data_IF_212331546770
#
_entry.id   IF_212331546770
#
_cell.length_a   1.000
_cell.length_b   1.000
_cell.length_c   1.000
_cell.angle_alpha   90.00
_cell.angle_beta   90.00
_cell.angle_gamma   90.00
#
_symmetry.space_group_name_H-M   'P 1'
#
loop_
_entity.id
_entity.type
_entity.pdbx_description
1 polymer ?
#
# COMPACT_ATOMS: atom_id res chain seq x y z
N UNK A 1 12.00 -16.86 13.09
CA UNK A 1 11.81 -15.78 12.25
C UNK A 1 10.35 -15.12 12.55
N UNK A 2 9.82 -14.19 12.27
CA UNK A 2 8.94 -13.35 12.42
C UNK A 2 7.96 -13.68 10.75
N UNK A 3 7.14 -13.83 10.49
CA UNK A 3 6.31 -13.86 9.29
C UNK A 3 5.06 -13.32 9.41
N UNK A 4 4.63 -12.07 8.37
CA UNK A 4 3.48 -11.76 8.62
C UNK A 4 3.39 -10.27 8.32
N UNK A 5 2.02 -9.20 8.34
CA UNK A 5 2.59 -7.95 8.35
C UNK A 5 1.91 -7.40 9.25
N UNK A 6 2.49 -6.53 9.65
CA UNK A 6 2.07 -5.46 10.96
C UNK A 6 1.65 -3.67 10.18
N UNK A 7 0.47 -3.96 10.68
CA UNK A 7 -0.13 -2.39 10.21
C UNK A 7 0.80 -1.41 11.59
N UNK A 8 1.65 -0.72 10.94
CA UNK A 8 2.33 0.32 11.40
C UNK A 8 1.58 2.14 11.53
N UNK A 9 1.60 2.64 12.18
CA UNK A 9 1.03 3.91 12.18
C UNK A 9 2.23 4.76 12.30
N UNK A 10 2.91 5.36 11.18
CA UNK A 10 3.90 5.87 11.13
C UNK A 10 3.21 7.14 11.71
N UNK A 11 4.66 7.76 12.18
CA UNK A 11 4.45 9.50 13.03
C UNK A 11 5.37 9.91 12.26
N UNK A 12 4.80 11.60 11.82
CA UNK A 12 5.83 12.67 11.57
C UNK A 12 7.20 12.39 11.62
N UNK A 13 7.96 13.28 10.85
CA UNK A 13 9.39 13.14 11.65
C UNK A 13 9.93 11.84 10.75
N UNK A 14 9.48 10.48 11.25
CA UNK A 14 10.14 9.38 9.98
C UNK A 14 9.87 9.49 8.55
N UNK A 15 10.99 9.15 7.96
CA UNK A 15 10.70 8.25 6.59
C UNK A 15 9.74 7.03 6.74
N UNK A 16 9.61 6.39 5.72
CA UNK A 16 9.26 4.74 5.29
C UNK A 16 10.27 4.00 5.78
N UNK A 17 11.31 4.14 5.48
CA UNK A 17 13.17 3.49 5.58
C UNK A 17 13.37 3.32 7.05
N UNK A 18 12.89 5.02 8.10
CA UNK A 18 13.36 4.96 9.26
C UNK A 18 12.43 3.62 9.94
N UNK A 19 11.22 3.72 10.25
CA UNK A 19 9.99 2.95 10.14
C UNK A 19 10.66 1.14 10.18
N UNK A 20 11.44 0.86 8.91
CA UNK A 20 11.57 -0.72 8.94
C UNK A 20 13.05 -0.11 9.66
N UNK A 21 13.88 0.33 9.63
CA UNK A 21 14.99 0.12 10.67
C UNK A 21 14.76 0.55 12.10
N UNK A 22 13.96 0.83 12.51
CA UNK A 22 13.76 0.93 14.27
C UNK A 22 13.13 -0.61 14.51
N UNK A 23 12.11 -0.88 13.67
CA UNK A 23 11.29 -2.38 13.23
C UNK A 23 12.67 -3.38 13.30
N UNK A 24 13.59 -3.49 12.45
CA UNK A 24 14.38 -4.35 12.45
C UNK A 24 15.10 -4.44 13.93
N UNK A 25 15.48 -3.62 14.84
CA UNK A 25 15.88 -3.28 16.18
C UNK A 25 15.35 -3.89 17.44
N UNK A 26 13.66 -3.19 17.08
CA UNK A 26 12.73 -4.09 17.83
C UNK A 26 12.22 -5.64 17.87
N UNK A 27 12.27 -5.72 16.81
CA UNK A 27 11.89 -7.63 16.67
C UNK A 27 13.25 -8.01 16.30
N UNK A 28 14.55 -7.79 16.69
CA UNK A 28 15.75 -8.37 16.24
C UNK A 28 15.96 -9.09 15.18
N UNK A 29 14.95 -8.39 13.55
CA UNK A 29 15.02 -9.37 12.62
C UNK A 29 15.16 -8.33 11.22
N UNK A 30 16.08 -8.55 10.34
CA UNK A 30 16.72 -8.09 9.11
C UNK A 30 15.45 -8.36 7.75
N UNK A 31 14.93 -9.11 7.86
CA UNK A 31 13.89 -9.55 6.43
C UNK A 31 12.98 -8.23 6.62
N UNK A 32 12.67 -7.44 6.62
CA UNK A 32 11.75 -6.47 6.57
C UNK A 32 11.03 -5.34 5.50
N UNK A 33 10.26 -5.17 5.04
CA UNK A 33 9.99 -4.15 3.97
C UNK A 33 8.42 -3.53 4.21
N UNK A 34 8.47 -2.25 3.49
CA UNK A 34 6.88 -1.42 3.47
C UNK A 34 6.38 -1.52 2.05
N UNK A 35 4.84 -1.09 2.27
CA UNK A 35 4.26 -1.53 0.75
C UNK A 35 3.69 -0.24 0.42
N UNK A 36 4.87 0.98 0.60
CA UNK A 36 4.76 1.93 0.05
C UNK A 36 5.31 3.30 0.58
N UNK A 37 6.20 3.88 -0.10
CA UNK A 37 6.64 5.36 0.88
C UNK A 37 5.24 6.44 1.39
N UNK A 38 5.58 6.91 2.28
CA UNK A 38 4.65 8.55 2.70
C UNK A 38 6.05 9.21 2.70
N UNK A 39 5.77 10.04 2.83
CA UNK A 39 6.75 11.30 2.86
C UNK A 39 7.48 11.97 4.32
N UNK A 40 8.18 12.35 4.70
CA UNK A 40 8.46 12.23 5.85
C UNK A 40 7.65 12.84 7.34
N UNK A 41 6.89 14.15 6.81
CA UNK A 41 5.70 15.01 7.27
C UNK A 41 4.35 14.28 7.31
N UNK A 42 4.43 13.47 6.39
CA UNK A 42 2.72 12.59 5.84
C UNK A 42 2.95 11.22 7.40
N UNK A 43 1.51 11.05 7.92
CA UNK A 43 1.41 10.34 8.86
C UNK A 43 0.29 8.84 8.41
N UNK A 44 0.47 8.53 9.36
CA UNK A 44 -0.54 7.08 8.74
C UNK A 44 -0.49 5.75 8.77
N UNK A 45 -1.22 5.11 8.30
CA UNK A 45 -1.26 3.44 7.80
C UNK A 45 -0.17 3.18 6.56
N UNK A 46 0.85 2.10 7.80
CA UNK A 46 1.85 1.55 6.79
C UNK A 46 1.68 0.57 7.21
N UNK A 47 1.79 -0.61 6.19
CA UNK A 47 1.85 -2.19 6.17
C UNK A 47 2.88 -2.13 6.03
N UNK A 48 3.37 -3.08 6.77
CA UNK A 48 5.18 -3.67 6.96
C UNK A 48 5.23 -5.04 7.41
N UNK A 49 5.50 -5.69 6.12
CA UNK A 49 5.69 -7.08 5.99
C UNK A 49 6.82 -7.55 7.03
N UNK A 50 6.99 -8.81 7.07
CA UNK A 50 8.14 -9.48 7.79
C UNK A 50 8.47 -10.87 7.53
N UNK A 51 9.64 -11.32 7.13
CA UNK A 51 10.42 -12.18 7.11
C UNK A 51 9.54 -12.87 6.09
N UNK A 52 9.12 -14.25 5.38
CA UNK A 52 7.93 -14.58 4.01
C UNK A 52 7.25 -13.47 3.97
N UNK A 53 6.52 -12.78 4.82
CA UNK A 53 5.46 -11.88 4.01
C UNK A 53 6.22 -10.61 3.39
N UNK A 54 7.60 -10.35 3.06
CA UNK A 54 8.26 -9.44 2.24
C UNK A 54 7.68 -10.12 1.13
N UNK A 55 6.93 -11.17 0.54
CA UNK A 55 7.14 -11.32 -0.70
C UNK A 55 5.52 -10.64 -1.31
N UNK A 56 4.90 -10.08 -0.17
CA UNK A 56 3.22 -9.65 0.05
C UNK A 56 3.41 -8.10 -0.65
N UNK A 57 5.05 -7.30 -0.56
CA UNK A 57 5.15 -5.82 -1.14
C UNK A 57 4.79 -5.43 -1.73
N UNK A 58 4.72 -5.99 -2.77
CA UNK A 58 4.54 -5.61 -4.10
C UNK A 58 3.00 -5.70 -4.49
N UNK A 59 2.25 -6.66 -3.94
CA UNK A 59 0.97 -6.75 -3.77
C UNK A 59 0.17 -5.77 -3.23
N UNK A 60 0.47 -5.53 -1.98
CA UNK A 60 0.46 -4.09 -0.89
C UNK A 60 0.39 -2.76 -1.66
N UNK A 61 1.83 -2.78 -2.58
CA UNK A 61 1.59 -1.58 -3.20
C UNK A 61 0.72 -1.41 -3.96
N UNK A 62 0.14 -2.43 -4.65
CA UNK A 62 -0.34 -2.50 -5.73
C UNK A 62 -2.19 -1.79 -5.39
N UNK A 63 -2.36 -2.25 -4.14
CA UNK A 63 -3.77 -2.04 -3.38
C UNK A 63 -3.84 -0.38 -3.20
N UNK A 64 -5.77 -0.59 -3.41
CA UNK A 64 -5.80 1.34 -2.87
C UNK A 64 -5.61 2.31 -2.09
N UNK A 65 -5.25 3.13 -1.88
CA UNK A 65 -5.00 3.80 -0.11
C UNK A 65 -6.29 4.87 -0.80
N UNK A 66 -6.34 5.19 0.70
CA UNK A 66 -7.27 6.38 1.03
C UNK A 66 -6.22 7.12 2.16
N UNK A 67 -6.49 8.59 1.89
CA UNK A 67 -5.70 9.41 2.56
C UNK A 67 -6.80 10.36 3.00
N UNK A 68 -6.74 11.30 3.87
CA UNK A 68 -6.92 12.70 4.36
C UNK A 68 -5.88 13.49 4.24
N UNK A 69 -6.24 14.87 3.26
CA UNK A 69 -5.31 15.62 3.28
C UNK A 69 -6.17 17.45 2.92
N UNK A 70 -4.83 18.25 3.43
CA UNK A 70 -5.11 19.18 3.78
C UNK A 70 -4.74 20.28 2.79
N UNK A 71 -5.51 20.82 1.84
CA UNK A 71 -5.52 21.36 0.61
C UNK A 71 -5.31 22.81 0.80
N UNK A 72 -4.01 23.69 0.69
CA UNK A 72 -3.87 24.80 1.15
C UNK A 72 -4.03 26.21 -0.24
N UNK A 73 -4.98 26.61 -0.55
CA UNK A 73 -5.28 27.33 -1.83
C UNK A 73 -4.31 28.78 -1.28
N UNK A 74 -3.94 29.30 -2.65
CA UNK A 74 -3.40 30.98 -2.69
C UNK A 74 -1.80 30.75 -2.78
N UNK A 75 -1.12 29.60 -2.64
CA UNK A 75 0.18 29.39 -2.26
C UNK A 75 1.27 27.98 -3.34
N UNK A 76 2.12 28.21 -3.95
CA UNK A 76 2.76 27.46 -4.75
C UNK A 76 4.40 27.00 -3.97
N UNK A 77 4.41 25.61 -4.15
CA UNK A 77 5.70 25.19 -3.40
C UNK A 77 6.55 24.48 -4.87
N UNK A 78 7.94 24.32 -4.79
CA UNK A 78 8.88 23.51 -5.49
C UNK A 78 8.40 21.85 -5.07
N UNK A 79 8.31 22.13 -3.51
CA UNK A 79 7.69 20.34 -3.61
C UNK A 79 6.32 19.91 -3.78
N UNK A 80 5.38 20.54 -4.03
CA UNK A 80 3.76 20.59 -3.83
C UNK A 80 3.30 20.78 -2.67
N UNK A 81 4.03 20.68 -1.32
CA UNK A 81 3.41 20.75 -0.19
C UNK A 81 4.34 21.49 0.75
N UNK A 82 4.28 21.97 1.76
CA UNK A 82 4.89 23.52 3.19
C UNK A 82 5.68 23.10 2.98
N UNK A 83 6.76 21.81 3.25
CA UNK A 83 8.24 21.76 3.64
C UNK A 83 9.04 22.58 2.03
N UNK A 84 8.32 22.78 1.25
CA UNK A 84 9.22 23.41 0.22
C UNK A 84 9.16 24.81 0.38
N UNK A 85 10.22 25.68 -0.78
CA UNK A 85 10.18 26.97 -1.02
C UNK A 85 9.30 27.45 -1.62
N UNK A 86 7.97 28.47 -1.45
CA UNK A 86 7.06 29.19 -1.71
C UNK A 86 7.78 29.93 -3.44
N UNK A 87 7.21 29.53 -4.24
CA UNK A 87 7.59 29.93 -6.07
C UNK A 87 6.64 30.67 -6.39
N UNK A 88 5.59 30.88 -5.71
CA UNK A 88 3.99 31.48 -6.01
C UNK A 88 3.17 31.72 -5.41
N UNK A 89 2.94 33.39 -5.23
CA UNK A 89 1.30 33.34 -4.01
C UNK A 89 0.24 34.06 -5.65
N UNK A 90 -0.94 33.79 -4.61
CA UNK A 90 -2.04 34.42 -5.50
C UNK A 90 -3.23 34.66 -4.48
N UNK A 91 -3.81 35.84 -4.48
CA UNK A 91 -5.46 35.83 -4.02
C UNK A 91 -6.02 34.82 -3.88
N UNK A 92 -6.78 34.05 -3.04
CA UNK A 92 -7.98 33.14 -2.90
C UNK A 92 -9.63 34.04 -3.25
N UNK A 93 -9.76 33.62 -4.62
CA UNK A 93 -10.97 34.76 -4.43
C UNK A 93 -12.19 33.78 -5.01
N UNK A 94 -11.53 32.62 -5.03
CA UNK A 94 -13.12 31.71 -5.54
C UNK A 94 -14.35 31.39 -4.34
N UNK A 95 -15.62 31.13 -4.58
CA UNK A 95 -16.24 30.41 -4.12
C UNK A 95 -15.75 29.10 -3.43
N UNK A 96 -16.90 28.96 -2.23
CA UNK A 96 -16.81 27.04 -1.95
C UNK A 96 -17.66 26.37 -3.18
N UNK A 97 -18.53 26.89 -3.63
CA UNK A 97 -19.14 26.43 -4.66
C UNK A 97 -18.11 25.63 -6.03
N UNK A 98 -17.23 26.93 -6.37
CA UNK A 98 -16.39 26.72 -7.70
C UNK A 98 -15.13 25.51 -7.24
N UNK A 99 -15.13 25.55 -5.78
CA UNK A 99 -13.91 24.93 -5.40
C UNK A 99 -14.34 23.09 -5.08
N UNK A 100 -16.05 22.93 -4.80
CA UNK A 100 -16.03 21.98 -4.62
C UNK A 100 -16.35 21.06 -5.88
N UNK A 101 -16.69 21.71 -7.25
CA UNK A 101 -16.99 21.95 -8.38
C UNK A 101 -15.40 21.21 -8.94
N UNK A 102 -14.59 21.99 -9.30
CA UNK A 102 -13.38 21.97 -9.58
C UNK A 102 -13.31 20.41 -8.87
N UNK A 103 -12.66 19.76 -7.57
CA UNK A 103 -12.65 18.96 -7.21
C UNK A 103 -13.19 17.86 -7.48
N UNK A 104 -14.46 18.06 -7.96
CA UNK A 104 -15.41 17.07 -8.00
C UNK A 104 -15.07 16.57 -9.87
N UNK A 105 -14.43 17.23 -10.49
CA UNK A 105 -14.14 16.96 -11.62
C UNK A 105 -12.77 16.22 -11.78
N UNK A 106 -12.12 16.19 -10.60
CA UNK A 106 -10.83 15.12 -10.59
C UNK A 106 -10.93 13.47 -10.31
N UNK A 107 -12.53 13.37 -9.88
CA UNK A 107 -13.07 12.09 -9.89
C UNK A 107 -12.88 11.11 -11.17
N UNK A 108 -12.56 9.95 -11.31
CA UNK A 108 -11.91 9.29 -12.23
C UNK A 108 -10.50 9.01 -13.12
N UNK A 109 -10.24 8.71 -13.77
CA UNK A 109 -9.06 8.48 -14.73
C UNK A 109 -8.36 10.01 -14.95
N UNK A 110 -7.01 10.28 -14.15
CA UNK A 110 -6.30 11.46 -14.60
C UNK A 110 -4.80 11.13 -15.38
N UNK A 111 -4.24 12.49 -16.11
CA UNK A 111 -3.55 11.93 -16.48
C UNK A 111 -2.18 12.91 -15.24
N UNK A 112 -1.60 12.38 -14.57
CA UNK A 112 -0.66 13.15 -13.68
C UNK A 112 0.55 13.21 -13.63
N UNK A 113 1.38 13.92 -13.92
CA UNK A 113 2.56 14.37 -13.59
C UNK A 113 3.41 14.10 -12.57
N UNK A 114 4.55 13.29 -12.13
CA UNK A 114 5.01 13.00 -10.52
C UNK A 114 5.75 14.19 -10.24
N UNK A 115 5.64 14.17 -9.43
CA UNK A 115 6.32 15.43 -8.87
C UNK A 115 7.48 15.41 -8.59
N UNK A 116 9.00 16.39 -9.15
CA UNK A 116 10.20 16.36 -8.89
C UNK A 116 10.79 15.12 -7.54
N UNK A 117 9.69 16.13 -6.30
CA UNK A 117 10.73 15.60 -4.99
C UNK A 117 10.06 13.60 -4.60
N UNK A 118 10.25 12.84 -5.26
CA UNK A 118 9.67 11.43 -5.44
C UNK A 118 10.47 10.12 -5.74
N UNK A 119 10.46 9.39 -5.27
CA UNK A 119 11.03 8.56 -5.28
C UNK A 119 11.51 7.19 -6.59
N UNK A 120 10.81 8.06 -7.50
CA UNK A 120 10.50 7.36 -9.13
C UNK A 120 11.86 7.37 -9.18
N UNK A 121 12.34 6.24 -10.49
CA UNK A 121 13.91 6.27 -10.67
C UNK A 121 13.68 6.58 -12.16
N UNK A 122 14.56 7.68 -12.80
CA UNK A 122 14.87 8.34 -14.43
C UNK A 122 16.12 7.58 -14.15
N UNK A 123 16.73 6.94 -15.11
CA UNK A 123 18.37 6.30 -15.97
C UNK A 123 19.04 6.11 -14.54
N UNK A 124 18.49 5.23 -13.73
CA UNK A 124 18.77 4.84 -12.57
C UNK A 124 18.96 5.70 -11.21
N UNK A 125 19.08 7.06 -11.13
CA UNK A 125 18.66 7.84 -10.25
C UNK A 125 17.25 8.04 -9.92
N UNK A 126 16.99 8.43 -8.75
CA UNK A 126 15.74 9.36 -8.09
C UNK A 126 15.87 10.23 -8.19
N UNK A 127 14.35 10.37 -8.83
CA UNK A 127 13.75 12.28 -8.98
C UNK A 127 14.15 13.49 -7.81
N UNK A 128 14.01 13.13 -6.53
CA UNK A 128 14.22 13.72 -5.95
C UNK A 128 16.07 13.97 -5.21
N UNK A 129 17.00 13.38 -5.84
CA UNK A 129 18.44 13.33 -5.80
C UNK A 129 18.74 13.82 -6.90
N UNK A 130 17.76 14.12 -7.96
CA UNK A 130 18.17 15.34 -9.02
C UNK A 130 17.15 16.38 -8.68
N UNK A 131 16.29 16.48 -8.21
CA UNK A 131 15.77 17.81 -7.81
C UNK A 131 16.72 18.65 -6.68
N UNK A 132 17.23 17.87 -5.77
CA UNK A 132 18.43 18.15 -4.78
C UNK A 132 19.99 18.74 -5.88
N UNK A 133 20.35 18.25 -7.29
CA UNK A 133 21.22 18.96 -7.95
C UNK A 133 20.66 19.56 -8.27
N UNK A 134 19.31 20.71 -8.64
CA UNK A 134 19.12 21.15 -8.83
C UNK A 134 18.40 21.05 -10.71
N UNK A 135 18.96 19.79 -10.61
CA UNK A 135 18.22 19.16 -12.67
C UNK A 135 16.68 18.85 -12.68
N UNK A 136 16.37 19.83 -13.64
CA UNK A 136 14.59 19.42 -14.00
C UNK A 136 14.90 18.67 -14.87
N UNK A 137 14.16 17.49 -15.07
CA UNK A 137 13.83 16.24 -15.44
C UNK A 137 12.63 16.35 -16.46
N UNK A 138 12.37 16.01 -17.84
CA UNK A 138 10.93 15.95 -18.41
C UNK A 138 10.50 14.58 -17.51
N UNK A 139 9.04 14.63 -16.77
CA UNK A 139 8.75 13.25 -16.60
C UNK A 139 6.98 13.28 -17.17
N UNK A 140 6.69 12.10 -17.81
CA UNK A 140 6.00 11.51 -18.14
C UNK A 140 4.62 11.74 -17.39
N UNK A 141 3.78 12.01 -17.76
CA UNK A 141 2.18 11.91 -17.12
C UNK A 141 2.16 10.02 -17.30
N UNK A 142 1.07 10.05 -15.96
CA UNK A 142 0.96 8.63 -15.56
C UNK A 142 -0.79 8.59 -15.79
N UNK A 143 -1.55 7.70 -16.20
CA UNK A 143 -2.68 7.11 -15.51
C UNK A 143 -2.63 6.91 -14.02
N UNK A 144 -3.23 8.01 -13.30
CA UNK A 144 -3.85 7.33 -12.07
C UNK A 144 -5.31 7.50 -11.80
N UNK A 145 -6.13 6.72 -10.88
CA UNK A 145 -7.66 6.92 -11.02
C UNK A 145 -8.20 7.01 -9.65
N UNK A 146 -8.60 8.46 -9.01
CA UNK A 146 -9.54 8.85 -8.30
C UNK A 146 -10.54 8.19 -8.07
N UNK A 147 -10.76 7.26 -7.26
CA UNK A 147 -12.28 6.56 -7.12
C UNK A 147 -13.29 7.33 -6.35
N UNK A 148 -12.65 8.13 -5.48
CA UNK A 148 -13.60 8.72 -4.65
C UNK A 148 -12.93 10.44 -3.95
N UNK A 149 -13.38 11.33 -3.65
CA UNK A 149 -13.24 12.81 -3.32
C UNK A 149 -14.14 12.63 -2.80
N UNK A 150 -14.19 12.70 -1.62
CA UNK A 150 -15.27 13.54 -0.19
C UNK A 150 -14.34 15.05 0.35
N UNK A 151 -15.22 15.80 0.24
CA UNK A 151 -14.76 17.13 0.61
C UNK A 151 -15.27 17.21 1.68
N UNK A 152 -14.39 17.09 3.41
CA UNK A 152 -14.93 17.23 4.73
C UNK A 152 -15.35 18.34 5.31
N UNK A 153 -14.69 19.56 4.78
CA UNK A 153 -14.06 21.06 5.36
C UNK A 153 -13.97 21.90 4.22
N UNK A 154 -14.77 22.85 4.08
CA UNK A 154 -14.42 24.25 3.23
C UNK A 154 -14.11 25.33 4.32
N UNK A 155 -12.97 25.87 4.54
CA UNK A 155 -12.39 27.43 5.22
C UNK A 155 -11.05 28.00 4.43
N UNK A 156 -11.74 28.87 3.34
CA UNK A 156 -10.85 29.25 2.96
C UNK A 156 -9.83 29.95 3.40
N UNK A 157 -8.60 30.33 3.03
CA UNK A 157 -7.86 29.03 2.12
C UNK A 157 -7.65 27.79 1.89
N UNK A 158 -8.07 27.44 2.81
CA UNK A 158 -7.98 25.63 3.89
C UNK A 158 -9.25 24.66 2.84
N UNK A 159 -9.03 23.98 2.64
CA UNK A 159 -10.04 22.44 2.03
C UNK A 159 -9.24 21.53 2.79
N UNK A 160 -10.14 20.89 3.29
CA UNK A 160 -10.22 19.54 3.94
C UNK A 160 -10.73 18.48 2.81
N UNK A 161 -10.55 17.49 2.62
CA UNK A 161 -10.70 16.20 1.44
C UNK A 161 -10.80 14.70 2.00
N UNK A 162 -11.42 13.90 2.15
CA UNK A 162 -10.49 12.16 1.70
C UNK A 162 -10.82 12.09 0.63
N UNK A 163 -9.61 11.29 0.37
CA UNK A 163 -9.16 10.88 -1.47
C UNK A 163 -8.82 9.69 -1.22
N UNK A 164 -9.89 8.64 -2.35
CA UNK A 164 -9.64 7.17 -2.55
C UNK A 164 -9.19 7.09 -3.58
N UNK A 165 -7.73 6.69 -3.96
CA UNK A 165 -6.97 6.40 -5.20
C UNK A 165 -6.04 5.17 -5.30
N UNK A 166 -5.78 5.24 -6.66
CA UNK A 166 -5.30 4.06 -7.62
C UNK A 166 -4.06 4.30 -6.29
N UNK A 167 -2.91 3.22 -6.77
CA UNK A 167 -1.20 3.32 -6.60
C UNK A 167 -0.75 4.39 -7.51
N UNK A 168 0.42 4.33 -7.09
CA UNK A 168 1.41 5.74 -7.55
C UNK A 168 0.67 6.81 -7.98
N UNK A 169 -0.64 7.09 -7.28
CA UNK A 169 -0.74 8.42 -6.96
C UNK A 169 -0.19 9.41 -6.22
N UNK A 170 0.15 11.16 -6.56
CA UNK A 170 -0.07 12.09 -5.92
C UNK A 170 -0.58 12.73 -5.10
N UNK A 171 -0.69 13.08 -3.80
CA UNK A 171 -1.86 13.79 -3.24
C UNK A 171 -1.26 14.91 -3.46
N UNK A 172 -0.40 15.66 -3.37
CA UNK A 172 0.78 17.00 -3.04
C UNK A 172 0.28 17.12 -4.78
N UNK A 173 0.79 16.28 -5.83
CA UNK A 173 -0.30 16.98 -7.27
C UNK A 173 -1.50 17.00 -7.31
N UNK A 174 -1.93 16.55 -6.63
CA UNK A 174 -3.82 16.84 -6.61
C UNK A 174 -3.86 17.89 -5.83
N UNK A 175 -3.61 18.26 -4.88
CA UNK A 175 -3.80 19.73 -4.07
C UNK A 175 -2.63 20.89 -5.22
N UNK A 176 -1.83 20.45 -6.27
CA UNK A 176 -1.47 21.27 -6.91
C UNK A 176 -2.42 21.51 -8.12
N UNK A 177 -2.79 20.82 -8.65
CA UNK A 177 -3.48 20.72 -10.09
C UNK A 177 -4.69 20.96 -9.96
N UNK A 178 -5.14 20.94 -8.27
CA UNK A 178 -6.71 21.66 -7.93
C UNK A 178 -6.47 23.24 -7.81
N UNK A 179 -5.41 23.73 -7.24
CA UNK A 179 -4.86 24.92 -7.53
C UNK A 179 -4.52 26.10 -8.63
N UNK A 180 -3.93 25.12 -9.50
CA UNK A 180 -3.50 25.45 -10.91
C UNK A 180 -5.02 25.69 -11.70
N UNK A 181 -6.00 24.36 -11.25
CA UNK A 181 -7.30 25.14 -12.16
C UNK A 181 -8.32 26.05 -11.95
N UNK A 182 -8.27 25.85 -10.08
CA UNK A 182 -8.58 27.38 -9.60
C UNK A 182 -7.85 28.91 -10.22
N UNK A 183 -7.02 28.72 -10.78
CA UNK A 183 -6.19 29.87 -10.96
C UNK A 183 -5.47 30.66 -9.57
N UNK A 184 -5.32 30.29 -8.88
CA UNK A 184 -5.08 30.70 -7.35
C UNK A 184 -3.97 29.93 -6.55
N UNK A 185 -3.56 28.89 -7.44
CA UNK A 185 -2.16 28.04 -6.73
C UNK A 185 -2.66 27.09 -5.79
N UNK A 186 -1.54 26.08 -5.22
CA UNK A 186 -2.26 25.31 -4.43
C UNK A 186 -0.94 24.58 -3.83
N UNK A 187 -1.10 23.70 -2.44
CA UNK A 187 0.35 22.93 -2.48
C UNK A 187 -0.97 21.80 -1.30
N UNK A 188 -0.68 20.88 -0.72
CA UNK A 188 -0.62 20.34 0.29
C UNK A 188 0.06 20.79 1.61
N UNK A 189 -0.76 21.27 2.10
CA UNK A 189 -0.16 21.54 3.59
C UNK A 189 -0.07 20.35 4.95
N UNK A 190 -1.17 19.02 4.74
CA UNK A 190 -1.28 17.81 5.98
C UNK A 190 -1.53 16.87 5.05
N UNK A 191 -0.79 15.54 5.63
CA UNK A 191 -1.57 14.37 4.99
C UNK A 191 -1.60 13.04 5.96
N UNK A 192 -2.25 12.64 5.50
CA UNK A 192 -2.66 11.34 6.63
C UNK A 192 -3.15 10.50 5.81
N UNK A 193 -2.42 8.93 5.55
CA UNK A 193 -2.77 7.95 4.72
C UNK A 193 -3.70 6.89 6.00
N UNK A 194 -5.37 6.60 5.49
CA UNK A 194 -5.87 6.27 6.77
C UNK A 194 -6.31 4.89 6.36
N UNK A 195 -5.95 4.04 4.84
CA UNK A 195 -6.34 3.14 4.79
C UNK A 195 -5.09 2.61 3.39
N UNK A 196 -4.72 1.23 3.80
CA UNK A 196 -3.93 0.87 2.23
C UNK A 196 -4.98 -0.78 2.66
N UNK A 197 -5.78 -0.51 1.23
CA UNK A 197 -6.11 -2.44 1.01
C UNK A 197 -7.05 -2.54 1.94
N UNK A 198 -6.81 -3.60 2.83
CA UNK A 198 -7.93 -4.31 4.06
C UNK A 198 -7.59 -3.21 5.67
N UNK A 199 -6.13 -2.85 5.64
CA UNK A 199 -5.64 -2.39 7.09
C UNK A 199 -5.85 -0.72 6.44
N UNK A 200 -6.18 -0.08 7.89
CA UNK A 200 -6.89 1.05 8.25
C UNK A 200 -6.52 1.64 9.64
N UNK A 201 -6.95 2.67 10.03
CA UNK A 201 -6.37 3.12 11.38
C UNK A 201 -7.07 2.73 12.60
N UNK A 202 -7.52 2.06 12.32
CA UNK A 202 -7.97 0.89 13.76
C UNK A 202 -7.37 0.07 14.27
N UNK A 203 -7.03 -0.22 12.92
CA UNK A 203 -5.35 -1.70 13.94
C UNK A 203 -4.49 -1.39 13.19
N UNK A 204 -3.85 0.10 13.79
CA UNK A 204 -2.53 0.32 13.50
C UNK A 204 -1.92 1.03 14.13
N UNK A 205 -0.84 0.66 14.88
CA UNK A 205 0.20 0.82 16.19
C UNK A 205 1.64 1.88 15.57
N UNK A 206 1.20 2.85 16.92
CA UNK A 206 2.99 3.19 16.62
C UNK A 206 4.17 2.50 17.09
N UNK A 207 5.10 3.11 16.75
CA UNK A 207 6.60 2.23 17.01
C UNK A 207 6.67 1.85 17.87
N UNK A 208 6.29 2.98 19.34
CA UNK A 208 6.50 2.41 20.81
C UNK A 208 5.53 1.75 21.16
N UNK A 209 3.98 1.67 21.03
CA UNK A 209 3.33 0.54 21.19
C UNK A 209 4.01 -0.77 20.96
N UNK A 210 4.15 -1.09 19.58
CA UNK A 210 4.72 -2.36 19.02
C UNK A 210 5.91 -2.99 20.11
N UNK A 211 6.86 -1.71 20.05
CA UNK A 211 7.94 -1.93 21.12
C UNK A 211 7.57 -2.19 22.27
N UNK A 212 6.39 -1.60 22.77
CA UNK A 212 5.86 -2.36 24.48
C UNK A 212 4.73 -4.09 24.16
N UNK A 213 4.29 -4.41 23.24
CA UNK A 213 3.93 -4.89 22.91
C UNK A 213 4.63 -6.06 22.72
N UNK A 214 5.81 -6.30 22.14
CA UNK A 214 7.08 -6.84 21.58
C UNK A 214 7.60 -7.29 23.53
N UNK A 215 7.63 -6.36 23.93
CA UNK A 215 8.25 -6.76 25.01
C UNK A 215 7.71 -7.45 26.18
N UNK A 216 6.21 -7.37 25.96
CA UNK A 216 5.09 -8.44 26.73
C UNK A 216 4.86 -9.84 26.14
N UNK A 217 5.74 -10.00 25.21
CA UNK A 217 5.58 -11.39 24.00
C UNK A 217 4.14 -11.33 23.59
N UNK A 218 3.27 -10.27 23.09
CA UNK A 218 2.76 -10.54 22.66
C UNK A 218 1.87 -9.66 21.01
N UNK A 219 3.41 -9.99 20.63
CA UNK A 219 3.14 -9.77 19.21
C UNK A 219 2.38 -10.43 18.29
N UNK A 220 1.78 -11.48 18.38
CA UNK A 220 0.63 -12.43 17.91
C UNK A 220 -0.30 -11.75 17.73
N UNK A 221 -0.82 -11.04 18.50
CA UNK A 221 -2.42 -10.54 19.07
C UNK A 221 -2.20 -9.42 17.46
N UNK A 222 -1.27 -8.69 17.47
CA UNK A 222 -1.23 -7.48 15.87
C UNK A 222 -0.56 -7.42 15.01
N UNK A 223 0.28 -9.32 14.48
CA UNK A 223 0.69 -9.65 13.87
C UNK A 223 -0.62 -10.20 13.09
N UNK A 224 -0.65 -9.90 11.56
CA UNK A 224 -1.38 -10.57 10.71
C UNK A 224 -0.77 -11.53 9.75
N UNK A 225 -1.20 -13.05 9.60
CA UNK A 225 -0.32 -14.13 9.54
C UNK A 225 -0.40 -13.63 7.86
N UNK A 226 0.39 -14.28 7.01
CA UNK A 226 0.77 -14.36 5.94
C UNK A 226 -0.55 -14.77 4.61
N UNK A 227 -1.31 -15.94 5.36
CA UNK A 227 -2.22 -16.55 4.71
C UNK A 227 -3.79 -15.82 5.19
N UNK A 228 -3.67 -15.15 6.25
CA UNK A 228 -5.13 -14.20 6.62
C UNK A 228 -5.29 -13.04 5.48
N UNK A 229 -3.78 -12.43 4.62
CA UNK A 229 -4.04 -11.77 3.57
C UNK A 229 -4.94 -12.06 2.32
N UNK A 230 -5.15 -13.66 2.76
CA UNK A 230 -6.08 -13.96 1.29
C UNK A 230 -7.12 -14.78 1.51
N UNK A 231 -8.13 -14.51 3.06
CA UNK A 231 -8.90 -15.21 3.83
C UNK A 231 -10.24 -15.28 3.03
N UNK A 232 -10.34 -14.37 1.88
CA UNK A 232 -11.57 -14.81 0.94
C UNK A 232 -10.91 -15.97 0.08
N UNK A 233 -9.97 -16.42 -0.26
CA UNK A 233 -9.98 -17.40 -0.96
C UNK A 233 -9.91 -18.73 -0.27
N UNK A 234 -10.43 -19.91 -1.06
CA UNK A 234 -10.89 -21.49 -0.55
C UNK A 234 -9.15 -21.56 -0.19
N UNK A 235 -9.34 -22.44 0.94
CA UNK A 235 -8.57 -23.41 1.36
C UNK A 235 -8.01 -24.60 1.26
N UNK A 236 -7.16 -25.26 0.90
CA UNK A 236 -6.89 -26.91 0.67
C UNK A 236 -5.31 -27.23 1.24
N UNK A 237 -5.47 -28.49 1.77
CA UNK A 237 -4.31 -28.88 2.04
C UNK A 237 -4.07 -30.23 1.08
N UNK A 238 -2.51 -30.67 1.50
CA UNK A 238 -1.93 -31.63 0.83
C UNK A 238 -2.86 -33.27 0.96
N UNK A 239 -2.80 -33.75 0.64
CA UNK A 239 -3.53 -35.10 0.68
C UNK A 239 -2.69 -36.20 0.82
N UNK A 240 -0.98 -36.53 0.77
CA UNK A 240 -0.55 -37.42 1.27
C UNK A 240 0.66 -37.04 1.29
N UNK A 241 2.02 -37.69 1.49
CA UNK A 241 3.51 -37.20 2.17
C UNK A 241 3.86 -37.11 0.44
N UNK A 242 3.29 -37.91 -0.14
CA UNK A 242 3.86 -37.19 -2.19
C UNK A 242 3.56 -35.74 -2.91
N UNK A 243 1.92 -35.66 -2.43
CA UNK A 243 1.72 -34.32 -2.84
C UNK A 243 1.97 -33.28 -1.86
N UNK A 244 2.40 -33.36 -0.40
CA UNK A 244 3.20 -32.95 0.31
C UNK A 244 4.72 -32.25 -0.11
N UNK A 245 5.13 -33.46 -0.70
CA UNK A 245 6.99 -33.11 -1.29
C UNK A 245 7.06 -32.10 -2.38
N UNK A 246 5.72 -32.72 -3.95
CA UNK A 246 5.62 -31.69 -4.67
C UNK A 246 5.45 -29.97 -4.08
N UNK A 247 4.33 -30.18 -3.25
CA UNK A 247 3.87 -29.02 -2.75
C UNK A 247 5.01 -27.82 -2.17
N UNK A 248 5.84 -28.63 -1.67
CA UNK A 248 7.18 -28.34 -0.38
C UNK A 248 8.38 -27.46 -2.12
N UNK A 249 8.57 -28.41 -3.09
CA UNK A 249 8.90 -28.26 -4.06
C UNK A 249 8.40 -26.98 -5.19
N UNK A 250 7.59 -26.76 -4.54
CA UNK A 250 6.48 -25.29 -5.59
C UNK A 250 6.08 -26.23 -6.76
N UNK A 251 6.07 -27.65 -7.05
CA UNK A 251 5.42 -28.26 -8.16
C UNK A 251 3.89 -28.17 -8.72
N UNK A 252 3.51 -28.47 -9.43
CA UNK A 252 1.93 -28.64 -9.61
C UNK A 252 1.56 -30.04 -9.06
N UNK A 253 0.29 -29.57 -8.57
CA UNK A 253 -0.80 -30.51 -7.78
C UNK A 253 -1.92 -31.22 -9.04
N UNK A 254 -2.13 -32.18 -8.82
CA UNK A 254 -3.37 -33.04 -9.22
C UNK A 254 -4.72 -32.51 -8.31
N UNK A 255 -6.18 -32.18 -8.78
CA UNK A 255 -6.73 -32.17 -7.80
C UNK A 255 -7.22 -33.11 -6.61
N UNK A 256 -6.86 -34.56 -7.12
CA UNK A 256 -6.83 -35.56 -6.29
C UNK A 256 -5.73 -35.56 -5.13
N UNK A 257 -4.79 -34.89 -5.79
CA UNK A 257 -3.33 -34.43 -4.35
C UNK A 257 -3.72 -33.69 -3.91
N UNK A 258 -5.08 -33.12 -3.37
CA UNK A 258 -5.21 -31.87 -2.27
C UNK A 258 -6.93 -32.16 -1.66
N UNK A 259 -7.09 -31.80 -0.73
CA UNK A 259 -8.24 -31.79 -0.32
C UNK A 259 -8.48 -30.69 0.62
N UNK A 260 -10.00 -30.22 0.22
CA UNK A 260 -9.96 -28.91 1.00
C UNK A 260 -10.47 -28.83 2.39
N UNK A 261 -9.95 -27.39 3.19
CA UNK A 261 -9.81 -27.94 4.23
C UNK A 261 -10.84 -26.01 4.86
N UNK A 262 -10.95 -26.32 6.01
CA UNK A 262 -12.18 -24.99 6.60
C UNK A 262 -13.53 -25.35 6.75
N UNK A 263 -14.15 -24.01 7.41
CA UNK A 263 -15.41 -24.48 8.28
C UNK A 263 -16.49 -24.21 6.66
N UNK A 264 -15.78 -23.46 5.71
CA UNK A 264 -16.45 -22.94 4.20
C UNK A 264 -16.37 -24.32 3.05
N UNK A 265 -15.96 -25.43 3.43
CA UNK A 265 -15.85 -26.17 2.72
C UNK A 265 -16.87 -26.64 1.92
N UNK A 266 -17.30 -26.41 0.60
CA UNK A 266 -18.20 -26.66 -0.05
C UNK A 266 -18.11 -27.80 -0.98
N UNK A 267 -17.39 -28.48 -1.19
CA UNK A 267 -16.62 -29.84 -1.63
C UNK A 267 -17.52 -29.47 -3.20
N UNK A 268 -17.16 -28.56 -3.81
CA UNK A 268 -17.26 -28.39 -5.16
C UNK A 268 -16.18 -28.79 -5.92
N UNK A 269 -16.68 -28.74 -6.96
CA UNK A 269 -15.16 -27.94 -8.19
C UNK A 269 -14.98 -27.08 -8.56
N UNK A 270 -13.30 -27.20 -8.93
CA UNK A 270 -12.73 -25.59 -9.10
C UNK A 270 -13.56 -24.88 -10.55
N UNK A 271 -13.51 -23.59 -10.14
CA UNK A 271 -14.29 -22.83 -11.09
C UNK A 271 -12.97 -22.66 -11.87
N UNK A 272 -12.86 -22.27 -13.29
CA UNK A 272 -11.91 -21.91 -14.64
C UNK A 272 -11.00 -20.77 -13.78
N UNK A 273 -9.46 -21.27 -13.79
CA UNK A 273 -8.52 -20.37 -13.23
C UNK A 273 -8.36 -20.12 -11.56
N UNK A 274 -9.51 -21.00 -10.63
CA UNK A 274 -9.71 -20.11 -9.66
C UNK A 274 -8.59 -20.38 -8.97
N UNK A 275 -8.38 -19.12 -8.05
CA UNK A 275 -7.12 -19.26 -6.79
C UNK A 275 -7.68 -19.61 -5.61
N UNK A 276 -6.73 -20.21 -4.54
CA UNK A 276 -6.39 -20.89 -3.47
C UNK A 276 -5.41 -20.87 -2.72
N UNK A 277 -5.70 -20.94 -1.40
CA UNK A 277 -4.63 -21.48 -0.55
C UNK A 277 -4.39 -22.82 -0.54
N UNK A 278 -3.12 -22.51 -0.64
CA UNK A 278 -2.45 -24.33 -0.09
C UNK A 278 -2.03 -24.45 1.14
N UNK A 279 -2.31 -25.50 1.81
CA UNK A 279 -1.11 -26.09 2.94
C UNK A 279 -0.73 -27.23 3.26
N UNK A 280 0.37 -27.29 3.94
CA UNK A 280 0.67 -28.80 3.56
C UNK A 280 -0.23 -29.50 4.68
N UNK A 281 -0.12 -31.14 5.34
CA UNK A 281 -1.20 -31.51 6.05
C UNK A 281 -0.68 -31.40 7.45
N UNK A 282 0.32 -30.57 7.74
CA UNK A 282 0.64 -30.19 9.07
C UNK A 282 0.10 -28.79 9.60
N UNK A 283 -0.52 -28.71 8.33
CA UNK A 283 -1.14 -26.76 8.52
C UNK A 283 -0.11 -25.53 8.36
N UNK A 284 0.88 -26.29 8.01
CA UNK A 284 1.68 -25.14 7.05
C UNK A 284 1.53 -24.58 5.80
N UNK A 285 1.43 -23.36 5.81
CA UNK A 285 1.07 -22.59 4.67
C UNK A 285 2.23 -22.34 3.76
N UNK A 286 1.71 -23.14 2.34
CA UNK A 286 2.52 -23.13 1.43
C UNK A 286 2.17 -21.70 0.34
N UNK A 287 1.50 -21.54 0.27
CA UNK A 287 1.00 -20.39 -1.11
C UNK A 287 0.00 -20.28 -1.30
N UNK A 288 -0.30 -19.30 -2.54
CA UNK A 288 -1.20 -19.68 -3.78
C UNK A 288 -0.92 -20.51 -4.77
N UNK A 289 -1.93 -21.12 -5.15
CA UNK A 289 -2.39 -21.95 -6.35
C UNK A 289 -3.37 -21.55 -7.06
N UNK A 290 -3.48 -22.22 -8.42
CA UNK A 290 -4.41 -21.55 -9.35
C UNK A 290 -4.89 -22.91 -10.31
N UNK A 291 -6.09 -22.93 -10.36
CA UNK A 291 -5.92 -24.42 -11.14
C UNK A 291 -6.55 -23.97 -12.88
N UNK A 292 -5.87 -24.65 -13.55
CA UNK A 292 -5.54 -25.21 -14.74
C UNK A 292 -6.49 -25.78 -15.36
N UNK A 293 -7.62 -26.02 -16.19
CA UNK A 293 -8.48 -27.10 -16.11
C UNK A 293 -7.72 -27.40 -17.51
N UNK A 294 -7.16 -26.39 -18.59
CA UNK A 294 -6.65 -27.59 -20.14
C UNK A 294 -5.75 -28.45 -19.06
N UNK A 295 -5.45 -28.60 -18.62
CA UNK A 295 -3.95 -29.50 -17.92
C UNK A 295 -4.35 -30.47 -16.74
N UNK A 296 -5.67 -30.31 -16.03
CA UNK A 296 -6.12 -30.71 -15.18
C UNK A 296 -4.86 -30.91 -14.07
N UNK A 297 -4.59 -29.53 -13.63
CA UNK A 297 -3.59 -29.24 -12.54
C UNK A 297 -3.97 -28.13 -11.61
N UNK A 298 -3.21 -28.45 -11.00
CA UNK A 298 -3.13 -26.67 -9.62
C UNK A 298 -1.51 -26.09 -9.92
N UNK A 299 -1.29 -24.98 -10.30
CA UNK A 299 0.27 -24.51 -10.37
C UNK A 299 0.22 -23.38 -9.03
N UNK A 300 1.25 -23.03 -8.50
CA UNK A 300 1.44 -22.27 -7.86
C UNK A 300 1.54 -20.67 -8.67
N UNK A 301 0.82 -20.28 -8.12
CA UNK A 301 0.92 -18.24 -8.24
C UNK A 301 1.90 -18.06 -7.36
N UNK A 302 1.72 -18.23 -6.37
CA UNK A 302 2.93 -17.62 -5.43
C UNK A 302 3.44 -18.14 -4.07
N UNK A 303 4.44 -18.57 -3.98
CA UNK A 303 4.76 -19.43 -2.89
C UNK A 303 5.82 -18.92 -1.52
N UNK A 304 5.34 -19.02 -0.75
CA UNK A 304 5.53 -18.40 0.65
C UNK A 304 6.34 -19.72 1.21
N UNK A 305 6.77 -21.05 1.37
CA UNK A 305 7.72 -21.50 1.73
C UNK A 305 9.39 -21.45 1.52
N UNK A 306 9.90 -21.15 2.43
CA UNK A 306 11.67 -21.08 1.94
C UNK A 306 12.06 -22.45 1.46
N UNK A 307 12.29 -22.58 0.20
CA UNK A 307 13.27 -23.75 -0.05
C UNK A 307 14.28 -23.94 0.82
N UNK A 308 14.54 -25.26 1.11
CA UNK A 308 16.05 -25.83 1.92
C UNK A 308 16.68 -26.17 0.97
#
# INVERSE_FOLDING_TARGET
>A
MINGVLNVWKEAGFTSHDVVAKLRGILHQKKIGHTGTLDPDATGVLPVCLGKGTRLCDMLTDETKTYEALLHLGIATDTQDMSGTVTAEAPVTVTEEEVRDCIASFVGEQQQVPPMYSALKVNGKKLYELAREVIKIERKARTVHFYEISILEVKLPLVRMEVTCSKGTYIRTLCHDIGEKLGCHGCMEQLIRTRVGQFDRNGAHTLDEIAAIVGEGRLSEILVPVDEMFAALRSFATADDHAKKLAENGNPLKPAQIREIGETASGGDFAEDEEFRLYLDDGTFVGIYQYRPSQNLTRPVKLFLERT
#
